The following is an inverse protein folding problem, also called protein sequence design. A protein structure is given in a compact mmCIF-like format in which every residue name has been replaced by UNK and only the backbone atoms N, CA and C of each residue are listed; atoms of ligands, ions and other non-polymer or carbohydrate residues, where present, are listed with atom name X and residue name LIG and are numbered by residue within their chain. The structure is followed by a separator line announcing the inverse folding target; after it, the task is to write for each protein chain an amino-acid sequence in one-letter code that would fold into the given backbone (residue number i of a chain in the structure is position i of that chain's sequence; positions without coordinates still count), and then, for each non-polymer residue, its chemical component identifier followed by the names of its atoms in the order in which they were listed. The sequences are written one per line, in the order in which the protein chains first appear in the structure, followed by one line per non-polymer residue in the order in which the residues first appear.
data_IF_156621872424
#
_entry.id   IF_156621872424
#
_cell.length_a   1.000
_cell.length_b   1.000
_cell.length_c   1.000
_cell.angle_alpha   90.00
_cell.angle_beta   90.00
_cell.angle_gamma   90.00
#
_symmetry.space_group_name_H-M   'P 1'
#
loop_
_entity.id
_entity.type
_entity.pdbx_description
1 polymer ?
#
# COMPACT_ATOMS: atom_id res chain seq x y z
N UNK A 1 26.68 -8.38 -82.64
CA UNK A 1 27.37 -9.57 -81.96
C UNK A 1 26.73 -10.07 -80.24
N UNK A 2 26.29 -11.12 -80.65
CA UNK A 2 26.46 -11.69 -79.20
C UNK A 2 27.30 -12.80 -79.22
N UNK A 3 27.76 -13.73 -77.96
CA UNK A 3 27.28 -14.21 -77.09
C UNK A 3 27.41 -14.42 -75.85
N UNK A 4 26.35 -14.96 -74.87
CA UNK A 4 26.34 -15.91 -74.17
C UNK A 4 27.64 -15.97 -72.46
N UNK A 5 27.21 -15.71 -71.43
CA UNK A 5 26.53 -16.26 -70.10
C UNK A 5 26.93 -17.54 -69.23
N UNK A 6 27.19 -17.32 -67.64
CA UNK A 6 26.85 -18.24 -67.06
C UNK A 6 27.08 -17.86 -65.96
N UNK A 7 26.48 -18.68 -64.63
CA UNK A 7 26.46 -18.17 -63.06
C UNK A 7 26.69 -18.92 -62.45
N UNK A 8 26.37 -18.79 -60.84
CA UNK A 8 26.85 -19.47 -60.04
C UNK A 8 27.99 -19.87 -59.01
N UNK A 9 28.34 -19.88 -57.82
CA UNK A 9 27.47 -19.34 -56.58
C UNK A 9 28.63 -19.58 -55.16
N UNK A 10 27.24 -18.99 -54.37
CA UNK A 10 28.22 -18.74 -53.06
C UNK A 10 28.36 -20.51 -52.34
N UNK A 11 29.94 -20.74 -51.98
CA UNK A 11 30.12 -22.12 -50.85
C UNK A 11 29.85 -21.55 -49.65
N UNK A 12 28.93 -22.64 -48.80
CA UNK A 12 28.99 -22.92 -47.74
C UNK A 12 30.34 -22.85 -46.93
N UNK A 13 30.24 -22.40 -45.29
CA UNK A 13 31.81 -22.80 -45.01
C UNK A 13 30.97 -23.70 -43.50
N UNK A 14 31.78 -24.87 -43.71
CA UNK A 14 31.47 -26.24 -43.18
C UNK A 14 32.04 -25.85 -41.66
N UNK A 15 31.48 -25.94 -40.08
CA UNK A 15 32.44 -25.81 -39.29
C UNK A 15 32.09 -27.40 -38.45
N UNK A 16 33.54 -27.99 -37.97
CA UNK A 16 33.19 -29.52 -37.86
C UNK A 16 32.69 -29.53 -36.23
N UNK A 17 31.91 -30.72 -36.09
CA UNK A 17 32.13 -31.09 -34.30
C UNK A 17 33.07 -32.09 -34.09
N UNK A 18 33.90 -31.66 -33.49
CA UNK A 18 34.68 -32.74 -32.69
C UNK A 18 33.91 -33.66 -31.44
N UNK A 19 33.78 -34.76 -31.74
CA UNK A 19 33.20 -35.69 -30.37
C UNK A 19 34.18 -35.58 -29.68
N UNK A 20 33.70 -35.32 -28.13
CA UNK A 20 34.51 -36.07 -27.06
C UNK A 20 33.32 -36.78 -26.19
N UNK A 21 33.52 -38.14 -26.18
CA UNK A 21 32.39 -39.14 -25.72
C UNK A 21 33.37 -39.73 -24.47
N UNK A 22 32.52 -39.45 -23.18
CA UNK A 22 32.70 -40.54 -22.22
C UNK A 22 34.17 -40.57 -21.22
N UNK A 23 33.77 -40.08 -19.58
CA UNK A 23 34.29 -40.68 -18.89
C UNK A 23 33.97 -40.27 -17.45
N UNK A 24 32.62 -40.07 -17.05
CA UNK A 24 32.36 -40.15 -15.90
C UNK A 24 30.85 -40.90 -15.54
N UNK A 25 30.65 -42.28 -15.25
CA UNK A 25 29.65 -43.12 -14.93
C UNK A 25 30.75 -43.86 -14.02
N UNK A 26 30.14 -43.47 -12.34
CA UNK A 26 30.34 -44.41 -11.46
C UNK A 26 30.30 -43.18 -10.13
N UNK A 27 29.18 -42.71 -9.60
CA UNK A 27 28.58 -42.48 -8.34
C UNK A 27 27.81 -42.28 -8.15
N UNK A 28 26.50 -42.94 -8.57
CA UNK A 28 25.05 -42.39 -8.44
C UNK A 28 24.91 -42.94 -6.88
N UNK A 29 25.70 -43.75 -6.14
CA UNK A 29 24.76 -44.18 -5.09
C UNK A 29 25.39 -43.25 -3.58
N UNK A 30 26.39 -42.14 -4.13
CA UNK A 30 26.96 -41.54 -3.20
C UNK A 30 26.52 -39.82 -2.69
N UNK A 31 24.85 -39.60 -3.61
CA UNK A 31 24.75 -38.39 -4.01
C UNK A 31 23.84 -38.53 -2.95
N UNK A 32 22.48 -39.50 -2.99
CA UNK A 32 21.65 -39.64 -2.39
C UNK A 32 21.78 -39.79 -0.83
N UNK A 33 22.93 -40.52 0.03
CA UNK A 33 23.73 -40.61 1.08
C UNK A 33 23.86 -39.08 1.77
N UNK A 34 24.50 -37.96 0.69
CA UNK A 34 24.72 -36.71 1.49
C UNK A 34 23.53 -36.13 1.28
N UNK A 35 22.65 -35.83 0.55
CA UNK A 35 21.48 -35.61 0.70
C UNK A 35 20.42 -35.62 1.66
N UNK A 36 20.49 -36.79 2.06
CA UNK A 36 20.01 -37.39 2.71
C UNK A 36 20.70 -37.37 4.52
N UNK A 37 21.31 -36.87 4.63
CA UNK A 37 22.69 -36.34 5.36
C UNK A 37 22.43 -34.80 6.12
N UNK A 38 22.00 -34.10 5.43
CA UNK A 38 22.05 -32.57 5.24
C UNK A 38 20.32 -32.32 5.50
N UNK A 39 19.21 -33.01 5.80
CA UNK A 39 17.96 -32.83 6.45
C UNK A 39 17.94 -32.36 8.18
N UNK A 40 19.08 -32.04 8.56
CA UNK A 40 19.29 -31.84 10.22
C UNK A 40 19.12 -30.67 10.14
N UNK A 41 18.19 -30.40 10.30
CA UNK A 41 17.45 -29.05 11.44
C UNK A 41 17.91 -28.02 10.96
N UNK A 42 17.58 -27.39 9.87
CA UNK A 42 17.47 -25.75 9.46
C UNK A 42 16.68 -25.32 10.68
N UNK A 43 17.29 -24.51 11.57
CA UNK A 43 16.62 -23.70 12.75
C UNK A 43 15.76 -22.91 11.82
N UNK A 44 14.13 -23.13 11.54
CA UNK A 44 13.20 -22.00 11.00
C UNK A 44 13.97 -20.37 11.97
N UNK A 45 14.78 -19.43 11.07
CA UNK A 45 15.06 -18.04 11.56
C UNK A 45 13.93 -17.85 11.84
N UNK A 46 12.38 -17.44 12.00
CA UNK A 46 11.34 -16.90 12.26
C UNK A 46 11.39 -17.66 13.64
N UNK A 47 11.29 -18.87 14.36
CA UNK A 47 11.10 -19.21 15.48
C UNK A 47 11.99 -18.86 16.43
N UNK A 48 13.51 -18.70 16.45
CA UNK A 48 14.16 -18.08 17.19
C UNK A 48 13.50 -16.47 17.78
N UNK A 49 13.63 -15.82 16.60
CA UNK A 49 12.68 -14.54 16.82
C UNK A 49 11.67 -14.53 17.56
N UNK A 50 10.54 -15.34 16.92
CA UNK A 50 9.32 -15.68 17.92
C UNK A 50 9.77 -15.90 19.20
N UNK A 51 11.20 -16.81 19.40
CA UNK A 51 10.98 -17.12 20.67
C UNK A 51 11.81 -15.59 21.99
N UNK A 52 12.28 -15.39 20.98
CA UNK A 52 13.26 -13.81 21.28
C UNK A 52 11.91 -13.13 21.80
N UNK A 53 10.75 -12.80 21.11
CA UNK A 53 9.92 -11.51 21.23
C UNK A 53 9.17 -12.13 22.23
N UNK A 54 8.67 -13.55 22.45
CA UNK A 54 7.39 -13.93 23.64
C UNK A 54 7.78 -13.46 24.75
N UNK A 55 8.40 -12.93 25.43
CA UNK A 55 8.07 -12.27 26.62
C UNK A 55 7.70 -11.18 26.68
N UNK A 56 7.78 -9.96 25.68
CA UNK A 56 7.44 -8.91 25.21
C UNK A 56 5.46 -9.04 25.16
N UNK A 57 5.45 -9.57 24.26
CA UNK A 57 3.60 -10.36 23.82
C UNK A 57 3.11 -10.89 25.37
N UNK A 58 3.49 -11.75 26.12
CA UNK A 58 3.15 -12.08 27.16
C UNK A 58 3.52 -10.63 28.61
N UNK A 59 4.23 -9.75 28.37
CA UNK A 59 3.79 -8.71 28.88
C UNK A 59 2.70 -7.67 28.96
N UNK A 60 2.56 -7.84 27.63
CA UNK A 60 2.10 -6.71 27.37
C UNK A 60 0.41 -7.28 27.52
N UNK A 61 0.33 -8.39 27.09
CA UNK A 61 -1.29 -9.15 27.54
C UNK A 61 -1.61 -8.96 29.09
N UNK A 62 -0.66 -9.15 30.26
CA UNK A 62 -0.19 -8.66 31.11
C UNK A 62 -0.84 -7.52 31.95
N UNK A 63 -0.34 -6.62 31.63
CA UNK A 63 -0.46 -5.22 31.77
C UNK A 63 -2.25 -4.75 31.11
N UNK A 64 -2.57 -5.68 30.20
CA UNK A 64 -3.86 -5.09 29.43
C UNK A 64 -4.60 -5.71 30.22
N UNK A 65 -4.24 -6.83 31.37
CA UNK A 65 -5.25 -7.75 31.94
C UNK A 65 -5.37 -6.78 33.38
N UNK A 66 -4.52 -6.27 33.88
CA UNK A 66 -4.24 -5.30 34.90
C UNK A 66 -4.83 -4.14 35.02
N UNK A 67 -4.84 -3.41 33.51
CA UNK A 67 -5.37 -2.11 33.64
C UNK A 67 -6.96 -2.65 33.10
N UNK A 68 -7.31 -3.29 32.64
CA UNK A 68 -8.57 -3.82 32.28
C UNK A 68 -9.35 -4.02 33.41
N UNK A 69 -9.01 -3.94 34.57
CA UNK A 69 -9.63 -4.26 36.08
C UNK A 69 -10.38 -3.03 36.07
N UNK A 70 -9.59 -1.50 35.83
CA UNK A 70 -10.66 -0.66 36.30
C UNK A 70 -11.78 -0.18 35.60
N UNK A 71 -12.20 -0.91 34.43
CA UNK A 71 -12.67 -0.61 32.95
C UNK A 71 -13.87 -1.57 33.44
N UNK A 72 -13.14 -2.99 34.14
CA UNK A 72 -14.53 -3.77 34.70
C UNK A 72 -15.31 -3.30 35.89
N UNK A 73 -14.65 -3.08 36.33
CA UNK A 73 -15.12 -1.94 38.09
C UNK A 73 -15.78 -0.44 38.01
N UNK A 74 -15.52 0.01 36.68
CA UNK A 74 -16.70 0.81 36.03
C UNK A 74 -17.36 0.72 35.54
N UNK A 75 -17.57 -0.23 35.15
CA UNK A 75 -19.05 -0.64 34.26
C UNK A 75 -19.46 -1.61 35.50
N UNK A 76 -19.36 -2.32 36.19
CA UNK A 76 -19.96 -2.65 37.82
C UNK A 76 -20.89 -1.54 38.32
N UNK A 77 -19.79 -0.76 38.37
CA UNK A 77 -20.56 0.80 39.64
C UNK A 77 -21.65 1.44 38.09
N UNK A 78 -21.49 1.29 37.02
CA UNK A 78 -22.45 1.78 36.03
C UNK A 78 -23.54 1.19 35.95
N UNK A 79 -23.46 -0.56 36.37
CA UNK A 79 -24.53 -1.26 36.84
C UNK A 79 -25.41 -0.77 37.77
N UNK A 80 -25.09 -0.52 38.79
CA UNK A 80 -25.59 -0.17 40.01
C UNK A 80 -25.95 0.99 40.34
N UNK A 81 -24.97 2.26 39.40
CA UNK A 81 -26.32 3.57 39.26
C UNK A 81 -27.31 3.42 38.36
N UNK A 82 -27.56 2.35 37.70
CA UNK A 82 -28.74 2.32 36.17
C UNK A 82 -28.85 3.45 35.81
N UNK A 83 -28.45 4.02 35.83
CA UNK A 83 -28.44 6.02 34.84
C UNK A 83 -29.10 5.43 33.83
N UNK A 84 -30.37 5.19 33.22
CA UNK A 84 -31.72 5.26 32.24
C UNK A 84 -30.87 6.49 31.01
N UNK A 85 -30.42 6.00 30.22
CA UNK A 85 -30.11 6.65 28.86
C UNK A 85 -31.54 6.47 27.02
N UNK A 86 -31.41 7.67 26.57
CA UNK A 86 -32.45 7.29 25.33
C UNK A 86 -31.43 7.09 24.16
N UNK A 87 -31.72 6.05 23.20
CA UNK A 87 -31.23 5.63 21.86
C UNK A 87 -31.78 5.88 20.71
N UNK A 88 -31.40 6.57 19.87
CA UNK A 88 -32.89 7.11 18.89
C UNK A 88 -32.22 6.52 17.60
N UNK A 89 -33.05 5.78 16.92
CA UNK A 89 -32.62 5.17 15.95
C UNK A 89 -33.08 6.13 14.62
N UNK A 90 -32.73 5.59 13.74
CA UNK A 90 -32.56 6.33 12.35
C UNK A 90 -34.37 6.15 12.13
N UNK A 91 -34.68 5.40 12.23
CA UNK A 91 -36.09 5.58 11.66
C UNK A 91 -37.06 6.72 12.61
N UNK A 92 -36.53 6.94 13.60
CA UNK A 92 -36.96 8.02 14.71
C UNK A 92 -37.43 7.02 15.95
N UNK A 93 -37.68 5.93 15.85
CA UNK A 93 -37.65 5.28 17.54
C UNK A 93 -36.97 5.37 18.22
N UNK A 94 -37.26 5.15 19.63
CA UNK A 94 -36.46 5.24 20.71
C UNK A 94 -36.38 4.15 21.12
N UNK A 95 -34.77 3.81 21.73
CA UNK A 95 -34.91 2.43 22.54
C UNK A 95 -34.32 3.12 23.95
N UNK A 96 -34.21 2.60 25.25
CA UNK A 96 -34.10 2.30 26.53
C UNK A 96 -32.82 1.76 26.82
N UNK A 97 -31.69 2.51 27.51
CA UNK A 97 -30.53 1.42 27.91
C UNK A 97 -30.14 2.10 29.14
N UNK A 98 -28.80 1.57 29.22
CA UNK A 98 -28.22 1.83 31.10
C UNK A 98 -26.89 2.58 30.26
N UNK A 99 -26.55 3.55 31.04
CA UNK A 99 -25.39 4.41 30.50
C UNK A 99 -24.17 3.68 31.12
N UNK A 100 -22.98 3.45 30.22
CA UNK A 100 -21.91 2.36 30.67
C UNK A 100 -22.10 0.89 30.40
N UNK A 101 -23.56 0.77 30.12
CA UNK A 101 -23.37 -0.74 30.35
C UNK A 101 -23.98 -1.14 28.95
N UNK A 102 -25.09 -0.04 28.35
CA UNK A 102 -25.99 -0.75 27.37
C UNK A 102 -24.74 -0.79 26.02
N UNK A 103 -24.57 -1.38 24.87
CA UNK A 103 -24.03 -1.23 23.66
C UNK A 103 -24.87 -1.04 22.56
N UNK A 104 -24.19 -0.75 21.60
CA UNK A 104 -24.95 -0.79 19.85
C UNK A 104 -25.35 -2.25 19.76
N UNK A 105 -24.92 -3.17 20.15
CA UNK A 105 -24.66 -4.71 19.86
C UNK A 105 -25.86 -5.32 20.85
N UNK A 106 -26.16 -4.64 22.06
CA UNK A 106 -27.54 -5.20 22.70
C UNK A 106 -28.69 -4.15 22.31
N UNK A 107 -28.70 -2.98 21.60
CA UNK A 107 -29.43 -2.59 20.56
C UNK A 107 -30.28 -3.52 19.29
N UNK A 108 -29.06 -3.82 19.08
CA UNK A 108 -28.89 -4.69 17.54
C UNK A 108 -29.90 -5.48 17.73
N UNK A 109 -29.53 -6.60 18.45
CA UNK A 109 -30.25 -7.87 19.22
C UNK A 109 -31.59 -7.57 19.84
N UNK A 110 -32.07 -6.21 20.43
CA UNK A 110 -33.03 -5.87 20.59
C UNK A 110 -34.07 -5.85 19.76
N UNK A 111 -33.77 -5.22 18.55
CA UNK A 111 -34.28 -4.84 16.93
C UNK A 111 -34.22 -6.22 16.32
N UNK A 112 -33.48 -7.16 15.88
CA UNK A 112 -33.53 -8.48 15.76
C UNK A 112 -32.21 -9.33 15.89
N UNK A 113 -32.37 -10.54 15.85
CA UNK A 113 -31.59 -11.51 15.92
C UNK A 113 -31.00 -11.63 14.97
N UNK A 114 -31.57 -10.83 13.68
CA UNK A 114 -30.62 -11.18 11.75
C UNK A 114 -29.77 -9.89 12.12
N UNK A 115 -30.17 -8.90 12.14
CA UNK A 115 -29.43 -7.48 11.99
C UNK A 115 -28.12 -7.68 13.44
N UNK A 116 -28.37 -8.61 14.81
CA UNK A 116 -27.17 -8.66 15.35
C UNK A 116 -26.15 -9.24 14.76
N UNK A 117 -26.65 -10.35 13.97
CA UNK A 117 -25.20 -11.27 13.43
C UNK A 117 -24.79 -10.08 12.05
N UNK A 118 -25.39 -9.07 11.22
CA UNK A 118 -24.48 -8.68 10.09
C UNK A 118 -23.99 -7.86 10.57
N UNK A 119 -24.61 -6.73 11.47
CA UNK A 119 -23.59 -5.57 12.10
C UNK A 119 -22.62 -5.89 12.57
N UNK A 120 -21.25 -4.95 11.95
CA UNK A 120 -20.03 -4.86 12.14
C UNK A 120 -19.46 -3.72 13.05
N UNK A 121 -20.20 -2.40 12.53
CA UNK A 121 -19.98 -1.27 13.31
C UNK A 121 -20.65 -0.42 13.44
N UNK A 122 -21.20 0.40 14.27
CA UNK A 122 -21.78 1.33 15.07
C UNK A 122 -21.33 2.91 14.49
N UNK A 123 -21.94 4.11 14.06
CA UNK A 123 -22.10 5.42 14.10
C UNK A 123 -22.61 5.82 15.78
N UNK A 124 -22.17 6.52 16.51
CA UNK A 124 -23.00 6.66 17.93
C UNK A 124 -22.54 8.53 17.41
N UNK A 125 -23.84 9.28 17.41
CA UNK A 125 -23.62 11.12 17.35
C UNK A 125 -22.78 11.65 16.22
N UNK A 126 -22.35 10.72 15.04
CA UNK A 126 -21.53 11.24 14.03
C UNK A 126 -20.31 10.33 14.61
N UNK A 127 -19.63 9.58 15.09
CA UNK A 127 -18.70 8.82 15.38
C UNK A 127 -18.43 7.68 15.36
N UNK A 128 -17.72 6.82 14.25
CA UNK A 128 -17.42 5.30 14.65
C UNK A 128 -17.03 4.82 15.71
N UNK A 129 -17.90 3.59 16.21
CA UNK A 129 -17.72 3.20 17.36
C UNK A 129 -17.88 1.52 17.33
N UNK A 130 -17.23 0.89 18.37
CA UNK A 130 -17.24 -0.52 18.50
C UNK A 130 -19.03 -0.96 18.58
N UNK A 131 -19.22 -2.18 18.30
CA UNK A 131 -20.35 -2.61 18.75
C UNK A 131 -20.56 -3.07 19.84
N UNK A 132 -19.43 -3.50 21.11
CA UNK A 132 -19.14 -4.03 22.62
C UNK A 132 -19.00 -2.88 23.29
N UNK A 133 -18.59 -1.37 22.69
CA UNK A 133 -18.47 -0.44 23.79
C UNK A 133 -19.64 0.23 24.36
N UNK A 134 -19.37 -0.08 25.07
CA UNK A 134 -20.80 0.99 26.22
C UNK A 134 -21.10 2.41 25.48
N UNK A 135 -22.53 2.81 25.64
CA UNK A 135 -22.57 4.19 25.28
C UNK A 135 -22.66 4.87 26.61
N UNK A 136 -22.28 6.35 26.56
CA UNK A 136 -21.47 7.36 27.37
C UNK A 136 -22.91 8.26 27.85
N UNK A 137 -24.01 8.45 27.01
CA UNK A 137 -25.38 9.27 27.35
C UNK A 137 -26.07 8.40 26.17
N UNK A 138 -27.51 9.61 26.05
CA UNK A 138 -28.39 9.72 25.28
C UNK A 138 -27.81 10.08 23.82
N UNK A 139 -27.90 9.08 22.93
CA UNK A 139 -27.17 9.51 21.69
C UNK A 139 -28.43 8.86 20.40
N UNK A 140 -27.62 9.87 19.11
CA UNK A 140 -28.54 8.68 17.96
C UNK A 140 -27.40 7.93 17.51
N UNK A 141 -28.11 6.41 17.02
CA UNK A 141 -27.03 5.48 16.52
C UNK A 141 -27.53 5.21 15.32
N UNK A 142 -26.18 4.52 14.43
CA UNK A 142 -26.50 3.92 13.03
C UNK A 142 -25.91 2.68 13.20
N UNK A 143 -26.31 1.22 12.62
CA UNK A 143 -25.73 0.38 12.65
C UNK A 143 -25.17 -0.10 11.32
N UNK A 144 -24.13 -0.58 10.65
CA UNK A 144 -23.38 -0.64 9.63
C UNK A 144 -23.15 -2.38 9.08
N UNK A 145 -23.21 -3.04 8.26
CA UNK A 145 -22.96 -4.23 8.10
C UNK A 145 -21.32 -3.93 6.82
N UNK A 146 -20.93 -5.14 6.46
CA UNK A 146 -19.95 -5.44 5.67
C UNK A 146 -19.95 -4.86 4.50
N UNK A 147 -21.65 -4.27 3.64
CA UNK A 147 -22.12 -4.03 2.71
C UNK A 147 -21.49 -2.61 2.81
N UNK A 148 -21.73 -1.88 3.43
CA UNK A 148 -21.64 -0.65 3.85
C UNK A 148 -19.73 0.02 3.89
N UNK A 149 -19.57 1.41 3.28
CA UNK A 149 -18.21 1.52 3.67
C UNK A 149 -17.58 1.46 5.00
N UNK A 150 -18.60 2.42 5.61
CA UNK A 150 -18.30 2.59 7.18
C UNK A 150 -18.02 1.10 8.12
N UNK A 151 -19.01 0.03 7.28
CA UNK A 151 -18.55 -1.45 8.13
C UNK A 151 -17.61 -2.21 7.44
N UNK A 152 -17.21 -1.77 5.95
CA UNK A 152 -15.64 -2.37 5.51
C UNK A 152 -14.54 -2.22 5.90
N UNK A 153 -14.44 -0.64 6.01
CA UNK A 153 -13.46 0.05 6.88
C UNK A 153 -13.36 -0.79 8.09
N UNK A 154 -13.97 -0.73 8.71
CA UNK A 154 -13.94 -1.16 10.72
C UNK A 154 -13.57 -3.04 10.16
N UNK A 155 -14.27 -3.35 8.98
CA UNK A 155 -13.72 -4.89 9.06
C UNK A 155 -11.94 -5.14 8.59
N UNK A 156 -11.76 -4.50 7.45
CA UNK A 156 -10.08 -4.47 7.18
C UNK A 156 -9.08 -3.99 7.76
N UNK A 157 -9.76 -3.08 9.14
CA UNK A 157 -8.63 -2.85 10.25
C UNK A 157 -8.92 -3.48 11.12
N UNK A 158 -9.72 -4.05 11.38
CA UNK A 158 -10.17 -5.35 12.61
C UNK A 158 -8.97 -6.69 11.74
N UNK A 159 -9.11 -6.64 10.45
CA UNK A 159 -8.46 -8.00 9.92
C UNK A 159 -7.04 -7.80 9.82
N UNK A 160 -6.24 -6.13 9.69
CA UNK A 160 -5.36 -5.61 10.29
C UNK A 160 -4.86 -5.87 11.63
N UNK A 161 -5.11 -6.38 12.50
CA UNK A 161 -4.71 -6.77 13.79
C UNK A 161 -4.98 -8.26 13.57
N UNK A 162 -5.60 -8.66 12.89
CA UNK A 162 -5.50 -10.28 12.75
C UNK A 162 -4.34 -10.36 12.41
N UNK A 163 -3.65 -9.98 10.90
CA UNK A 163 -2.87 -9.65 10.02
C UNK A 163 -1.47 -8.90 11.40
N UNK A 164 -1.25 -8.56 12.11
CA UNK A 164 -0.41 -8.09 13.10
C UNK A 164 -0.14 -9.62 13.74
N UNK A 165 -1.18 -9.90 14.60
CA UNK A 165 -1.18 -10.96 15.54
C UNK A 165 -0.17 -12.27 14.72
N UNK A 166 -0.97 -12.32 13.68
CA UNK A 166 -0.22 -13.80 12.58
C UNK A 166 1.31 -13.13 12.83
N UNK A 167 1.87 -12.12 11.84
CA UNK A 167 3.52 -11.50 12.00
C UNK A 167 4.16 -11.59 13.19
N UNK A 168 3.52 -11.16 14.17
CA UNK A 168 4.07 -11.46 15.66
C UNK A 168 4.15 -12.77 15.86
N UNK A 169 3.42 -13.78 15.96
CA UNK A 169 3.24 -14.98 16.43
C UNK A 169 4.21 -15.87 15.58
N UNK A 170 4.56 -15.81 14.12
CA UNK A 170 4.63 -16.73 13.08
C UNK A 170 5.99 -15.99 12.83
N UNK A 171 6.71 -14.72 13.07
CA UNK A 171 7.39 -14.16 12.56
C UNK A 171 8.69 -13.54 13.91
N UNK A 172 8.09 -13.09 14.73
CA UNK A 172 8.74 -12.39 15.96
C UNK A 172 9.19 -10.83 15.44
N UNK A 173 8.19 -10.14 14.70
CA UNK A 173 8.29 -9.16 14.47
C UNK A 173 7.91 -7.48 15.19
N UNK A 174 8.44 -6.09 15.22
CA UNK A 174 8.07 -4.99 15.69
C UNK A 174 7.00 -4.83 14.64
N UNK A 175 5.72 -4.47 15.56
CA UNK A 175 4.59 -4.15 14.59
C UNK A 175 4.46 -2.76 14.22
N UNK A 176 4.14 -1.62 13.54
CA UNK A 176 4.52 -0.68 13.16
C UNK A 176 2.87 -0.16 13.04
N UNK A 177 2.16 0.24 11.91
CA UNK A 177 1.38 0.48 11.48
C UNK A 177 0.86 0.02 10.18
N UNK A 178 -0.59 -0.49 10.61
CA UNK A 178 -1.94 -1.63 10.22
C UNK A 178 -3.10 -0.68 9.66
N UNK A 179 -2.77 0.22 8.78
CA UNK A 179 -4.82 1.05 8.25
C UNK A 179 -5.50 0.20 7.33
N UNK A 180 -6.74 0.23 7.05
CA UNK A 180 -7.40 -0.20 5.94
C UNK A 180 -6.87 0.54 5.00
N UNK A 181 -7.55 0.10 3.60
CA UNK A 181 -7.58 0.88 3.02
C UNK A 181 -8.72 0.72 1.67
N UNK A 182 -8.92 0.95 1.09
CA UNK A 182 -10.39 1.24 0.13
C UNK A 182 -10.61 -0.15 -0.36
N UNK A 183 -9.53 -1.16 -0.67
CA UNK A 183 -9.53 -2.54 -0.81
C UNK A 183 -8.70 -3.26 0.05
N UNK A 184 -9.30 -3.71 0.95
CA UNK A 184 -8.18 -4.47 2.19
C UNK A 184 -7.45 -3.54 2.78
N UNK A 185 -6.24 -4.32 3.37
CA UNK A 185 -5.43 -3.63 4.29
C UNK A 185 -4.05 -3.74 3.67
N UNK A 186 -3.09 -3.35 5.56
CA UNK A 186 -1.76 -3.88 5.28
C UNK A 186 -1.43 -3.63 6.43
N UNK A 187 -0.25 -4.80 6.32
CA UNK A 187 0.54 -4.27 7.81
C UNK A 187 2.06 -3.83 7.80
N UNK A 188 2.55 -3.28 8.09
CA UNK A 188 3.95 -2.48 8.51
C UNK A 188 4.51 -3.33 9.80
N UNK A 189 5.97 -4.31 9.37
CA UNK A 189 6.37 -4.80 10.66
C UNK A 189 7.88 -4.71 10.36
N UNK A 190 8.80 -4.50 11.49
CA UNK A 190 9.99 -4.12 11.03
C UNK A 190 10.55 -5.95 12.16
N UNK A 191 11.57 -6.56 10.99
CA UNK A 191 12.34 -7.92 11.00
C UNK A 191 13.38 -7.81 10.89
N UNK A 192 14.55 -6.48 11.15
CA UNK A 192 15.66 -6.58 11.07
C UNK A 192 16.39 -6.54 9.49
N UNK A 193 17.54 -7.73 9.40
CA UNK A 193 17.76 -7.79 8.09
C UNK A 193 16.72 -8.96 7.41
N UNK A 194 16.01 -9.79 8.19
CA UNK A 194 15.03 -10.76 7.39
C UNK A 194 13.92 -9.60 6.42
N UNK A 195 13.61 -10.67 5.98
CA UNK A 195 12.31 -10.71 4.68
C UNK A 195 11.63 -11.84 4.35
N UNK A 196 10.19 -11.23 4.57
CA UNK A 196 9.13 -12.10 3.83
C UNK A 196 9.59 -12.85 2.24
N UNK A 197 8.88 -13.94 2.28
CA UNK A 197 8.99 -14.47 1.02
C UNK A 197 7.80 -15.12 0.67
N UNK A 198 7.41 -14.94 -0.82
CA UNK A 198 6.18 -15.38 -1.29
C UNK A 198 5.75 -17.06 -0.45
N UNK A 199 6.63 -17.85 0.03
CA UNK A 199 6.28 -19.44 0.61
C UNK A 199 5.74 -18.62 2.04
N UNK A 200 5.96 -17.38 2.63
CA UNK A 200 5.55 -17.44 3.69
C UNK A 200 3.59 -17.06 4.00
N UNK A 201 3.22 -16.83 2.90
CA UNK A 201 1.93 -16.05 2.81
C UNK A 201 0.90 -17.33 3.08
N UNK A 202 1.01 -19.23 2.73
CA UNK A 202 0.05 -19.97 3.62
C UNK A 202 0.51 -20.14 4.91
N UNK A 203 1.45 -19.61 5.68
CA UNK A 203 2.47 -19.36 6.83
C UNK A 203 1.18 -18.46 7.48
N UNK A 204 1.06 -17.25 7.30
CA UNK A 204 0.35 -16.00 7.40
C UNK A 204 -1.27 -16.39 7.14
N UNK A 205 -1.75 -16.67 5.89
CA UNK A 205 -3.02 -17.27 5.97
C UNK A 205 -3.60 -18.04 6.62
N UNK A 206 -2.97 -19.18 6.92
CA UNK A 206 -3.16 -20.35 8.03
C UNK A 206 -3.24 -19.99 9.80
N UNK A 207 -2.81 -18.77 9.91
CA UNK A 207 -2.61 -18.58 11.15
C UNK A 207 -3.96 -16.94 11.70
N UNK A 208 -4.09 -16.43 10.48
CA UNK A 208 -5.43 -15.84 10.02
C UNK A 208 -6.54 -16.38 10.74
N UNK A 209 -6.77 -18.13 9.47
CA UNK A 209 -7.82 -18.75 10.19
C UNK A 209 -8.21 -19.23 10.88
N UNK A 210 -6.74 -19.41 11.54
CA UNK A 210 -6.69 -20.60 12.93
C UNK A 210 -7.25 -19.20 14.16
N UNK A 211 -6.59 -18.03 14.17
CA UNK A 211 -7.52 -16.71 14.87
C UNK A 211 -8.96 -16.90 14.59
N UNK A 212 -9.03 -16.85 13.22
CA UNK A 212 -10.90 -16.61 12.98
C UNK A 212 -11.70 -17.78 13.37
N UNK A 213 -11.18 -18.83 13.33
CA UNK A 213 -11.52 -20.33 14.29
C UNK A 213 -11.63 -20.09 15.79
N UNK A 214 -11.08 -19.38 16.33
CA UNK A 214 -10.99 -19.25 17.92
C UNK A 214 -11.79 -18.09 18.42
N UNK A 215 -12.20 -17.29 17.58
CA UNK A 215 -13.42 -16.59 17.54
C UNK A 215 -12.54 -15.17 18.85
N UNK A 216 -11.62 -15.35 18.25
CA UNK A 216 -10.61 -14.14 19.99
C UNK A 216 -11.74 -12.81 19.64
N UNK A 217 -12.08 -12.29 20.56
CA UNK A 217 -12.61 -11.09 21.05
C UNK A 217 -11.65 -9.63 20.96
N UNK A 218 -12.08 -8.63 19.94
CA UNK A 218 -11.77 -7.40 20.23
C UNK A 218 -11.88 -6.42 21.14
N UNK A 219 -11.01 -6.45 22.73
CA UNK A 219 -11.07 -5.82 23.86
C UNK A 219 -10.32 -4.44 23.70
N UNK A 220 -11.22 -3.70 23.90
CA UNK A 220 -10.94 -1.84 24.06
C UNK A 220 -10.62 -1.17 25.18
N UNK A 221 -9.37 -0.75 25.47
CA UNK A 221 -8.83 -0.22 26.89
C UNK A 221 -8.41 1.45 26.85
N UNK A 222 -8.56 1.98 27.36
CA UNK A 222 -8.04 3.77 27.38
C UNK A 222 -7.03 3.53 28.44
N UNK A 223 -5.98 4.01 27.85
CA UNK A 223 -4.76 3.76 28.49
C UNK A 223 -4.16 5.70 28.78
N UNK A 224 -3.30 5.74 29.84
CA UNK A 224 -2.64 7.07 30.05
C UNK A 224 -1.21 6.49 29.26
N UNK A 225 -0.59 7.85 28.83
CA UNK A 225 0.62 8.20 28.47
C UNK A 225 1.38 6.50 28.46
N UNK A 226 2.07 6.59 29.80
CA UNK A 226 3.23 6.13 31.05
C UNK A 226 2.52 4.54 30.71
N UNK A 227 1.34 4.78 30.90
CA UNK A 227 0.75 3.16 30.81
C UNK A 227 1.39 2.37 29.52
N UNK A 228 0.88 3.10 28.48
CA UNK A 228 1.12 3.00 27.00
C UNK A 228 2.51 2.58 26.65
N UNK A 229 3.57 3.36 26.89
CA UNK A 229 5.05 3.84 27.33
C UNK A 229 5.66 2.08 28.02
N UNK A 230 4.84 2.50 29.38
CA UNK A 230 5.27 0.93 30.38
C UNK A 230 4.79 -0.58 29.30
N UNK A 231 3.75 -0.41 28.52
CA UNK A 231 3.33 -1.62 27.79
C UNK A 231 4.46 -1.74 26.27
N UNK A 232 4.54 -1.02 25.53
CA UNK A 232 5.46 -0.85 24.19
C UNK A 232 6.96 -0.35 24.30
N UNK A 233 7.42 -0.52 25.92
CA UNK A 233 8.65 -0.10 26.07
C UNK A 233 9.64 -0.69 25.14
N UNK A 234 9.48 -1.86 24.69
CA UNK A 234 10.27 -2.80 23.68
C UNK A 234 10.65 -2.44 22.46
N UNK A 235 9.63 -1.64 22.00
CA UNK A 235 9.12 -1.57 20.12
C UNK A 235 9.55 0.24 20.15
N UNK A 236 10.53 0.12 19.38
CA UNK A 236 11.11 2.11 19.48
C UNK A 236 9.75 2.05 18.34
N UNK A 237 9.44 1.73 17.43
CA UNK A 237 8.13 2.46 16.59
C UNK A 237 6.61 3.02 17.40
N UNK A 238 6.31 2.05 18.53
CA UNK A 238 5.37 2.34 19.14
C UNK A 238 5.92 3.41 20.33
N UNK A 239 6.90 3.31 20.52
CA UNK A 239 7.18 4.79 21.15
C UNK A 239 7.02 6.06 20.59
N UNK A 240 7.85 6.31 19.71
CA UNK A 240 7.73 7.17 18.82
C UNK A 240 7.04 7.28 18.28
N UNK A 241 5.58 6.88 18.33
CA UNK A 241 3.88 6.77 17.91
C UNK A 241 3.74 7.54 19.28
N UNK A 242 3.40 6.58 20.09
CA UNK A 242 3.04 7.83 21.23
C UNK A 242 3.71 8.92 21.62
N UNK A 243 4.91 9.17 21.47
CA UNK A 243 6.13 10.43 22.19
C UNK A 243 5.11 11.47 21.09
N UNK A 244 5.01 11.62 20.08
CA UNK A 244 4.56 12.07 19.14
C UNK A 244 3.09 13.00 18.79
N UNK A 245 2.41 12.16 19.68
CA UNK A 245 0.83 12.24 20.46
C UNK A 245 0.65 13.82 21.30
N UNK A 246 -0.52 14.95 20.77
CA UNK A 246 -0.41 15.84 21.88
C UNK A 246 -1.04 15.23 23.59
N UNK A 247 -0.69 16.24 24.05
CA UNK A 247 -0.60 15.81 26.00
C UNK A 247 -1.71 15.05 26.03
N UNK A 248 -2.86 16.05 25.72
CA UNK A 248 -4.05 15.84 25.58
C UNK A 248 -4.78 14.48 25.08
N UNK A 249 -3.72 14.15 24.05
CA UNK A 249 -4.68 13.00 23.33
C UNK A 249 -5.26 11.61 24.58
N UNK A 250 -6.16 11.26 23.83
CA UNK A 250 -6.90 9.98 24.40
C UNK A 250 -6.01 8.76 23.51
N UNK A 251 -5.58 7.90 24.11
CA UNK A 251 -4.60 6.72 24.02
C UNK A 251 -5.46 5.58 24.10
N UNK A 252 -6.02 4.62 23.31
CA UNK A 252 -6.25 3.28 22.92
C UNK A 252 -5.74 2.24 22.70
N UNK A 253 -5.87 1.12 23.32
CA UNK A 253 -5.18 -0.19 22.64
C UNK A 253 -6.41 -1.31 22.80
N UNK A 254 -5.56 -1.88 21.65
CA UNK A 254 -7.19 -3.08 21.84
C UNK A 254 -6.31 -4.48 21.91
N UNK A 255 -6.97 -5.21 22.43
CA UNK A 255 -6.36 -6.76 22.27
C UNK A 255 -7.39 -7.97 22.01
N UNK A 256 -6.58 -8.37 20.55
CA UNK A 256 -7.03 -9.68 19.93
C UNK A 256 -6.35 -11.26 20.14
N UNK A 257 -7.01 -11.93 20.94
CA UNK A 257 -6.39 -12.87 21.60
C UNK A 257 -4.93 -12.59 22.11
N UNK A 258 -3.39 -12.98 21.56
CA UNK A 258 -2.23 -12.99 22.41
C UNK A 258 -1.88 -11.79 21.79
N UNK A 259 -2.27 -11.07 21.02
CA UNK A 259 -2.20 -9.37 20.44
C UNK A 259 -2.71 -8.45 20.73
N UNK A 260 -1.64 -7.51 21.74
CA UNK A 260 -1.74 -6.55 22.08
C UNK A 260 -1.35 -5.00 21.45
N UNK A 261 -1.65 -4.03 20.80
CA UNK A 261 -1.17 -2.74 20.07
C UNK A 261 -2.21 -1.89 20.58
N UNK A 262 -1.60 -0.69 19.71
CA UNK A 262 -2.03 0.89 19.80
C UNK A 262 -3.08 1.05 18.58
N UNK A 263 -4.36 1.74 18.78
CA UNK A 263 -5.40 1.77 17.92
C UNK A 263 -6.45 2.48 18.39
N UNK A 264 -7.06 3.44 17.70
CA UNK A 264 -8.01 4.25 18.12
C UNK A 264 -9.97 3.25 18.13
N UNK A 265 -9.69 2.16 16.84
CA UNK A 265 -11.11 1.65 16.64
C UNK A 265 -11.28 2.69 15.92
N UNK A 266 -12.87 2.01 15.08
CA UNK A 266 -13.66 0.79 16.16
C UNK A 266 -12.98 -0.38 15.28
N UNK A 267 -12.73 -1.89 16.28
CA UNK A 267 -12.95 -3.30 15.80
C UNK A 267 -14.21 -3.98 15.39
N UNK A 268 -14.61 -4.84 14.89
CA UNK A 268 -15.28 -5.79 14.89
C UNK A 268 -15.49 -6.59 16.45
N UNK A 269 -16.53 -7.29 16.48
CA UNK A 269 -16.87 -7.97 17.76
C UNK A 269 -15.95 -9.05 18.14
N UNK A 270 -15.74 -9.87 17.37
CA UNK A 270 -14.38 -10.80 17.33
C UNK A 270 -14.09 -11.04 15.49
N UNK A 271 -12.71 -11.91 15.34
CA UNK A 271 -12.10 -12.55 14.59
C UNK A 271 -13.13 -13.94 13.79
N UNK A 272 -13.89 -14.30 14.01
CA UNK A 272 -15.45 -15.11 13.49
C UNK A 272 -15.75 -14.79 12.10
N UNK A 273 -15.48 -13.36 12.03
CA UNK A 273 -16.53 -12.48 10.87
C UNK A 273 -15.38 -12.84 9.48
N UNK A 274 -13.76 -12.92 10.07
CA UNK A 274 -13.03 -13.27 8.93
C UNK A 274 -13.02 -14.69 8.21
N UNK A 275 -14.28 -14.57 7.41
CA UNK A 275 -13.98 -16.24 7.39
C UNK A 275 -13.19 -16.77 5.72
N UNK A 276 -13.06 -15.87 5.02
CA UNK A 276 -11.88 -15.52 3.58
C UNK A 276 -10.88 -14.69 3.72
N UNK A 277 -9.58 -15.29 3.75
CA UNK A 277 -8.83 -14.55 3.86
C UNK A 277 -7.55 -14.87 2.32
N UNK A 278 -6.64 -13.76 1.85
CA UNK A 278 -5.77 -13.68 0.77
C UNK A 278 -4.85 -12.93 1.05
N UNK A 279 -3.78 -13.08 1.46
CA UNK A 279 -2.25 -12.27 1.21
C UNK A 279 -2.03 -12.03 -0.03
N UNK A 280 -2.06 -10.93 -0.69
CA UNK A 280 -2.27 -10.20 -2.38
C UNK A 280 -1.02 -10.13 -2.07
N UNK A 281 -0.20 -9.50 -1.64
CA UNK A 281 1.44 -8.93 -2.14
C UNK A 281 2.35 -8.67 -0.67
N UNK A 282 3.60 -8.82 -0.81
CA UNK A 282 4.99 -8.43 0.63
C UNK A 282 5.32 -7.76 -0.30
N UNK A 283 5.83 -6.22 0.29
CA UNK A 283 6.49 -4.98 -0.57
C UNK A 283 8.10 -4.71 0.66
N UNK A 284 8.69 -3.74 0.33
CA UNK A 284 9.30 -3.30 0.77
C UNK A 284 8.98 -1.82 1.29
N UNK A 285 8.64 -0.69 2.89
CA UNK A 285 8.61 0.07 3.00
C UNK A 285 9.35 0.59 4.03
N UNK A 286 9.29 2.02 3.94
CA UNK A 286 10.08 2.92 5.08
C UNK A 286 9.35 3.39 5.96
N UNK A 287 9.71 3.16 7.16
CA UNK A 287 9.51 4.32 8.51
C UNK A 287 8.73 5.32 7.77
N UNK A 288 7.93 5.94 8.50
CA UNK A 288 7.35 7.42 7.97
C UNK A 288 7.55 7.37 6.17
N UNK A 289 7.88 6.78 5.37
CA UNK A 289 7.95 6.91 4.02
C UNK A 289 9.38 7.61 3.67
N UNK A 290 10.47 7.50 4.47
CA UNK A 290 11.45 8.46 4.65
C UNK A 290 12.67 7.32 4.41
N UNK A 291 13.13 6.93 3.01
CA UNK A 291 14.02 5.72 2.64
C UNK A 291 15.24 5.83 3.81
N UNK A 292 16.07 6.64 4.43
CA UNK A 292 16.90 7.05 5.13
C UNK A 292 16.43 6.27 6.73
N UNK A 293 15.22 5.82 6.38
CA UNK A 293 15.12 5.50 7.57
C UNK A 293 14.61 3.96 7.66
N UNK A 294 14.78 3.56 8.99
CA UNK A 294 14.61 1.47 9.12
C UNK A 294 13.52 1.23 7.97
N UNK A 295 13.94 0.15 7.50
CA UNK A 295 13.35 -0.87 6.26
C UNK A 295 12.38 -1.06 7.02
N UNK A 296 11.05 -1.40 6.14
CA UNK A 296 9.75 -2.09 6.75
C UNK A 296 9.83 -3.25 6.13
N UNK A 297 8.79 -4.48 6.15
CA UNK A 297 7.92 -5.57 5.65
C UNK A 297 6.79 -4.80 5.58
N UNK A 298 6.17 -4.83 4.40
CA UNK A 298 4.77 -4.78 3.91
C UNK A 298 3.69 -5.57 4.13
N UNK A 299 3.27 -6.49 4.77
CA UNK A 299 1.98 -7.12 3.93
C UNK A 299 1.11 -6.69 3.72
N UNK A 300 -0.10 -6.72 2.39
CA UNK A 300 -0.99 -6.52 1.54
C UNK A 300 -2.06 -8.27 2.11
N UNK A 301 -2.99 -7.54 2.55
CA UNK A 301 -3.80 -8.84 2.47
C UNK A 301 -5.70 -8.22 2.53
N UNK A 302 -6.30 -8.84 2.26
CA UNK A 302 -7.56 -8.83 2.16
C UNK A 302 -8.55 -10.06 2.75
N UNK A 303 -9.80 -9.70 3.29
CA UNK A 303 -10.80 -10.30 3.92
C UNK A 303 -12.11 -10.25 3.52
N UNK A 304 -12.90 -11.21 3.65
CA UNK A 304 -14.21 -11.31 3.50
C UNK A 304 -15.09 -12.28 4.00
N UNK A 305 -16.49 -11.74 4.48
CA UNK A 305 -17.30 -13.10 5.41
C UNK A 305 -17.47 -13.90 4.87
N UNK A 306 -17.20 -13.88 2.99
CA UNK A 306 -17.67 -15.58 3.01
C UNK A 306 -16.82 -15.88 1.68
N UNK A 307 -16.19 -17.12 1.32
CA UNK A 307 -15.23 -17.78 -0.04
C UNK A 307 -15.37 -17.40 -0.99
N UNK A 308 -17.19 -16.86 -1.44
CA UNK A 308 -17.75 -16.41 -2.49
C UNK A 308 -17.00 -14.99 -3.20
N UNK A 309 -16.67 -14.03 -2.42
CA UNK A 309 -16.57 -12.53 -2.16
C UNK A 309 -14.91 -12.84 -2.91
N UNK A 310 -14.19 -13.49 -1.71
CA UNK A 310 -12.97 -13.77 -1.71
C UNK A 310 -12.45 -14.54 -3.48
N UNK A 311 -13.01 -15.46 -3.99
CA UNK A 311 -13.07 -15.82 -5.48
C UNK A 311 -13.60 -14.76 -6.56
N UNK A 312 -14.55 -14.32 -6.25
CA UNK A 312 -14.95 -12.86 -7.43
C UNK A 312 -13.84 -11.95 -6.90
N UNK A 313 -13.37 -11.43 -6.09
CA UNK A 313 -11.96 -10.51 -5.59
C UNK A 313 -10.41 -11.08 -6.69
N UNK A 314 -10.75 -12.78 -6.34
CA UNK A 314 -9.45 -13.70 -7.20
C UNK A 314 -9.31 -13.20 -8.69
N UNK A 315 -10.24 -13.44 -9.02
CA UNK A 315 -11.35 -13.57 -10.74
C UNK A 315 -10.34 -11.90 -10.99
N UNK A 316 -11.49 -10.66 -10.24
CA UNK A 316 -11.05 -9.33 -10.71
C UNK A 316 -9.75 -9.18 -10.44
N UNK A 317 -8.47 -9.56 -10.07
CA UNK A 317 -7.76 -9.50 -10.19
C UNK A 317 -6.77 -9.87 -10.84
N UNK A 318 -7.09 -11.50 -11.51
CA UNK A 318 -6.35 -12.01 -12.51
C UNK A 318 -6.58 -11.23 -13.72
N UNK A 319 -7.86 -11.19 -13.68
CA UNK A 319 -8.15 -10.36 -15.03
C UNK A 319 -7.73 -8.49 -15.15
N UNK A 320 -7.59 -8.25 -13.88
CA UNK A 320 -6.60 -7.10 -14.40
C UNK A 320 -5.03 -7.13 -14.58
N UNK A 321 -4.30 -8.24 -13.96
CA UNK A 321 -3.19 -8.82 -14.70
C UNK A 321 -2.93 -8.82 -15.80
N UNK A 322 -4.28 -9.37 -16.55
CA UNK A 322 -4.03 -9.54 -17.77
C UNK A 322 -3.97 -8.67 -18.77
N UNK A 323 -4.41 -7.91 -18.42
CA UNK A 323 -4.84 -6.20 -18.60
C UNK A 323 -3.90 -5.08 -18.42
N UNK A 324 -2.69 -5.71 -17.93
CA UNK A 324 -1.75 -5.06 -17.51
C UNK A 324 -0.91 -4.24 -18.64
N UNK A 325 -0.63 -3.02 -18.85
CA UNK A 325 -0.06 -2.94 -19.85
C UNK A 325 1.61 -3.16 -20.30
N UNK A 326 1.98 -3.66 -19.15
CA UNK A 326 3.09 -3.84 -18.95
C UNK A 326 3.72 -5.31 -19.24
N UNK A 327 2.52 -6.08 -19.20
CA UNK A 327 2.52 -7.34 -19.59
C UNK A 327 2.37 -7.36 -21.25
N UNK A 328 1.07 -6.76 -21.22
CA UNK A 328 0.62 -6.30 -22.68
C UNK A 328 1.58 -5.76 -24.10
N UNK A 329 2.39 -4.81 -23.01
CA UNK A 329 3.31 -4.25 -24.12
C UNK A 329 4.54 -4.81 -24.06
N UNK A 330 4.85 -6.06 -23.51
CA UNK A 330 5.94 -6.75 -23.89
C UNK A 330 5.53 -7.84 -25.01
N UNK A 331 4.26 -8.51 -24.71
CA UNK A 331 3.55 -9.97 -25.22
C UNK A 331 3.40 -9.29 -26.84
N UNK A 332 3.31 -7.88 -27.33
CA UNK A 332 3.00 -7.20 -28.27
C UNK A 332 3.89 -6.63 -29.02
N UNK A 333 5.34 -6.69 -28.73
CA UNK A 333 6.53 -5.55 -28.99
C UNK A 333 6.32 -4.31 -29.08
N UNK A 334 5.35 -3.89 -28.31
CA UNK A 334 5.11 -2.39 -27.71
C UNK A 334 6.57 -1.50 -27.25
N UNK A 335 6.87 -1.55 -26.46
CA UNK A 335 8.08 -1.15 -25.64
C UNK A 335 8.93 -2.06 -24.68
N UNK A 336 10.00 -1.54 -24.45
CA UNK A 336 10.67 -2.16 -23.47
C UNK A 336 11.23 -1.20 -22.24
N UNK A 337 11.40 -1.72 -21.31
CA UNK A 337 12.41 -0.79 -20.68
C UNK A 337 14.38 -1.46 -20.21
N UNK A 338 14.97 -0.81 -19.98
CA UNK A 338 16.19 -1.25 -19.79
C UNK A 338 17.04 -0.56 -18.37
N UNK A 339 17.89 -0.85 -17.77
CA UNK A 339 18.17 -0.75 -16.37
C UNK A 339 19.43 0.53 -16.67
N UNK A 340 19.95 0.66 -18.09
CA UNK A 340 20.52 1.95 -18.07
C UNK A 340 19.79 3.05 -18.28
N UNK A 341 18.33 2.74 -18.47
CA UNK A 341 17.82 4.19 -18.60
C UNK A 341 16.51 4.04 -17.94
N UNK A 342 16.52 3.98 -16.05
CA UNK A 342 15.56 3.41 -15.35
C UNK A 342 14.22 4.62 -15.92
N UNK A 343 13.21 3.95 -15.68
CA UNK A 343 12.13 4.60 -15.89
C UNK A 343 12.05 5.98 -17.16
N UNK A 344 12.56 5.29 -18.10
CA UNK A 344 12.52 5.42 -19.50
C UNK A 344 12.09 4.79 -20.83
N UNK A 345 11.38 4.47 -20.98
CA UNK A 345 10.62 3.40 -21.67
C UNK A 345 11.28 3.69 -23.42
N UNK A 346 11.68 2.53 -23.76
CA UNK A 346 12.52 2.13 -25.13
C UNK A 346 10.64 1.88 -26.10
N UNK A 347 10.20 2.87 -27.08
CA UNK A 347 9.89 1.95 -28.23
C UNK A 347 10.19 1.60 -28.89
N UNK A 348 9.11 0.16 -29.30
CA UNK A 348 9.90 -0.41 -30.31
C UNK A 348 8.92 0.35 -31.77
N UNK A 349 9.22 -0.50 -32.95
CA UNK A 349 7.99 -0.03 -33.65
C UNK A 349 6.37 0.27 -34.01
N UNK A 350 6.39 -0.90 -32.94
CA UNK A 350 4.78 -1.02 -32.93
C UNK A 350 3.98 0.30 -32.23
N UNK A 351 4.81 0.25 -30.25
CA UNK A 351 5.02 1.02 -30.08
C UNK A 351 4.53 2.88 -30.20
N UNK A 352 5.62 2.79 -31.67
CA UNK A 352 6.00 4.07 -32.19
C UNK A 352 5.11 4.31 -32.97
N UNK A 353 4.13 3.23 -33.87
CA UNK A 353 3.38 3.70 -34.33
C UNK A 353 1.90 4.23 -33.68
N UNK A 354 1.40 3.74 -32.33
CA UNK A 354 0.59 4.39 -31.64
C UNK A 354 1.21 5.69 -31.17
N UNK A 355 2.24 5.59 -30.69
CA UNK A 355 2.80 6.82 -29.98
C UNK A 355 2.75 7.89 -31.35
N UNK A 356 3.42 8.13 -32.48
CA UNK A 356 2.98 8.61 -33.24
C UNK A 356 1.66 9.12 -34.00
N UNK A 357 0.43 7.86 -33.78
CA UNK A 357 -0.94 8.48 -34.22
C UNK A 357 -1.66 9.18 -33.20
N UNK A 358 -1.37 9.36 -31.70
CA UNK A 358 -1.71 9.90 -30.66
C UNK A 358 -1.52 11.23 -31.14
N UNK A 359 0.09 12.08 -31.14
CA UNK A 359 0.37 13.08 -31.44
C UNK A 359 0.02 13.47 -32.66
N UNK A 360 -0.27 13.27 -33.94
CA UNK A 360 -0.86 13.21 -34.90
C UNK A 360 -2.52 13.88 -34.80
N UNK A 361 -2.39 13.05 -33.69
CA UNK A 361 -4.37 13.27 -33.22
C UNK A 361 -4.48 14.49 -32.50
N UNK A 362 -3.29 14.68 -31.74
CA UNK A 362 -3.60 15.80 -30.81
C UNK A 362 -3.09 17.32 -31.44
N UNK A 363 -1.66 17.01 -32.55
CA UNK A 363 -1.61 18.34 -33.39
C UNK A 363 -3.01 18.79 -34.30
N UNK A 364 -3.72 18.07 -34.94
CA UNK A 364 -4.95 18.36 -35.26
C UNK A 364 -5.72 19.27 -34.41
N UNK A 365 -6.10 18.91 -33.26
CA UNK A 365 -6.57 19.11 -31.91
C UNK A 365 -5.97 20.74 -31.77
N UNK A 366 -4.80 20.65 -31.90
CA UNK A 366 -4.09 22.31 -32.02
C UNK A 366 -4.19 22.89 -32.82
N UNK A 367 -4.37 22.78 -34.11
CA UNK A 367 -4.63 23.43 -35.05
C UNK A 367 -6.49 24.07 -35.19
N UNK A 368 -7.09 23.01 -34.58
CA UNK A 368 -8.24 23.09 -34.63
C UNK A 368 -9.17 24.14 -33.43
N UNK A 369 -8.28 24.23 -32.24
CA UNK A 369 -8.06 24.90 -31.04
C UNK A 369 -7.24 25.99 -30.83
N UNK A 370 -6.79 26.48 -32.38
CA UNK A 370 -5.59 27.98 -32.51
C UNK A 370 -5.02 27.95 -31.48
N UNK A 371 -4.19 26.74 -31.33
CA UNK A 371 -2.90 26.93 -30.51
C UNK A 371 -1.76 26.87 -31.55
N UNK A 372 -0.68 27.56 -31.13
CA UNK A 372 0.42 27.52 -31.82
C UNK A 372 1.44 26.08 -31.17
N UNK A 373 1.96 25.40 -31.78
CA UNK A 373 3.04 24.37 -31.82
C UNK A 373 4.27 25.32 -31.74
N UNK A 374 4.59 25.32 -30.65
CA UNK A 374 5.99 25.85 -29.88
C UNK A 374 7.65 24.39 -30.00
N UNK A 375 8.53 24.73 -29.66
CA UNK A 375 9.42 23.84 -29.55
C UNK A 375 10.64 24.88 -28.64
N UNK A 376 10.84 24.24 -27.19
CA UNK A 376 11.04 24.86 -26.57
C UNK A 376 12.60 23.63 -25.76
N UNK A 377 13.79 24.06 -24.92
CA UNK A 377 15.16 23.72 -25.16
C UNK A 377 14.77 22.69 -23.93
N UNK A 378 15.61 21.78 -23.38
CA UNK A 378 15.14 20.59 -22.76
C UNK A 378 16.12 20.91 -21.40
N UNK A 379 17.24 21.61 -21.75
CA UNK A 379 18.41 21.99 -20.86
C UNK A 379 18.09 23.54 -20.62
N UNK A 380 18.29 24.04 -19.27
CA UNK A 380 18.34 25.30 -19.07
C UNK A 380 19.09 25.34 -17.64
N UNK A 381 19.58 27.14 -17.50
CA UNK A 381 20.12 27.32 -16.68
C UNK A 381 19.34 27.17 -15.18
N UNK A 382 19.58 26.84 -14.23
CA UNK A 382 18.91 26.79 -13.05
C UNK A 382 18.34 28.06 -12.11
N UNK A 383 19.33 29.31 -12.89
CA UNK A 383 18.05 30.48 -12.83
C UNK A 383 16.79 30.81 -12.51
N UNK A 384 16.33 30.31 -13.80
CA UNK A 384 15.14 30.21 -14.80
C UNK A 384 14.16 29.44 -13.58
N UNK A 385 14.74 28.60 -12.99
CA UNK A 385 13.70 27.63 -12.47
C UNK A 385 13.64 28.23 -10.56
N UNK A 386 14.68 29.12 -10.14
CA UNK A 386 14.95 30.09 -9.30
C UNK A 386 13.99 31.21 -9.44
N UNK A 387 14.12 31.44 -11.03
CA UNK A 387 12.77 33.00 -11.11
C UNK A 387 11.45 32.17 -11.03
N UNK A 388 11.02 31.26 -11.62
CA UNK A 388 9.95 30.29 -11.66
C UNK A 388 9.62 29.98 -10.34
N UNK A 389 10.51 29.98 -9.45
CA UNK A 389 9.51 29.48 -7.50
C UNK A 389 9.69 27.62 -7.51
N UNK A 390 9.85 27.06 -9.18
CA UNK A 390 9.95 25.46 -8.98
C UNK A 390 11.12 25.28 -8.53
N UNK A 391 12.03 26.07 -8.31
CA UNK A 391 13.23 25.53 -7.51
C UNK A 391 13.30 25.01 -5.83
N UNK A 392 11.67 25.94 -5.58
CA UNK A 392 12.11 25.70 -3.76
C UNK A 392 11.21 24.18 -3.75
N UNK A 393 10.42 24.11 -4.46
CA UNK A 393 9.64 22.93 -4.58
C UNK A 393 9.84 21.76 -5.60
N UNK A 394 10.26 21.71 -6.40
CA UNK A 394 10.51 20.58 -7.10
C UNK A 394 12.19 20.05 -7.34
N UNK A 395 13.30 21.09 -6.69
CA UNK A 395 14.67 20.55 -6.87
C UNK A 395 15.06 19.15 -6.73
N UNK A 396 14.31 18.90 -5.43
CA UNK A 396 15.37 17.02 -5.42
C UNK A 396 14.43 16.21 -5.94
N UNK A 397 13.30 16.75 -7.32
CA UNK A 397 12.97 15.50 -8.35
C UNK A 397 13.07 16.45 -9.50
N UNK A 398 14.26 17.02 -9.33
CA UNK A 398 14.30 17.46 -11.02
C UNK A 398 16.34 16.88 -10.77
N UNK A 399 16.24 16.83 -12.41
CA UNK A 399 17.63 15.90 -12.81
C UNK A 399 18.73 17.67 -12.78
N UNK A 400 19.60 17.56 -12.52
CA UNK A 400 20.49 18.84 -12.45
C UNK A 400 22.06 18.62 -12.26
N UNK A 401 22.85 19.01 -12.70
CA UNK A 401 24.57 19.12 -12.40
C UNK A 401 25.26 20.22 -13.03
N UNK A 402 26.59 20.31 -12.57
CA UNK A 402 27.26 21.73 -12.78
C UNK A 402 28.03 21.32 -14.11
N UNK A 403 27.40 22.87 -14.77
CA UNK A 403 28.54 23.02 -16.30
C UNK A 403 29.08 24.39 -15.71
N UNK A 404 30.44 24.49 -16.19
CA UNK A 404 31.46 25.80 -15.79
C UNK A 404 31.12 26.33 -14.58
N UNK A 405 30.70 25.99 -13.64
CA UNK A 405 30.40 26.54 -12.27
C UNK A 405 29.03 27.23 -12.02
N UNK A 406 28.12 26.61 -12.83
CA UNK A 406 26.56 27.03 -13.25
C UNK A 406 25.75 25.74 -13.01
N UNK A 407 24.72 26.20 -11.92
CA UNK A 407 24.03 24.80 -11.92
C UNK A 407 23.04 25.08 -13.51
N UNK A 408 22.60 23.84 -14.00
CA UNK A 408 21.98 23.24 -15.18
C UNK A 408 21.28 21.91 -14.51
N UNK A 409 19.63 22.75 -15.36
CA UNK A 409 18.74 21.07 -15.21
C UNK A 409 18.27 21.26 -16.56
N UNK A 410 17.70 19.27 -16.82
CA UNK A 410 16.47 19.01 -17.62
C UNK A 410 15.17 19.54 -16.97
N UNK A 411 14.42 20.01 -18.30
CA UNK A 411 13.12 20.57 -17.88
C UNK A 411 12.01 19.68 -17.28
N UNK A 412 11.52 20.10 -16.24
CA UNK A 412 10.42 18.91 -15.62
C UNK A 412 8.77 19.50 -15.80
N UNK A 413 9.05 20.41 -16.52
CA UNK A 413 7.40 20.80 -17.19
C UNK A 413 8.40 22.03 -18.41
N UNK A 414 7.03 22.48 -18.96
CA UNK A 414 7.39 23.41 -20.07
C UNK A 414 7.06 24.81 -19.58
N UNK A 415 6.22 25.47 -19.05
CA UNK A 415 5.79 26.90 -18.25
C UNK A 415 6.81 27.74 -18.82
N UNK A 416 8.25 27.79 -17.67
CA UNK A 416 8.84 28.64 -17.72
C UNK A 416 9.56 28.97 -19.20
N UNK A 417 9.68 28.28 -19.45
CA UNK A 417 10.64 28.36 -20.89
C UNK A 417 9.17 29.26 -22.14
N UNK A 418 7.90 28.45 -21.97
CA UNK A 418 7.19 29.22 -22.62
C UNK A 418 7.11 30.78 -22.24
N UNK A 419 6.85 31.10 -20.81
CA UNK A 419 7.00 32.26 -20.47
C UNK A 419 8.14 33.49 -21.42
N UNK A 420 9.73 32.69 -21.05
CA UNK A 420 9.89 33.25 -22.12
C UNK A 420 10.52 33.36 -23.58
N UNK A 421 9.31 32.43 -24.66
CA UNK A 421 8.87 32.94 -25.85
C UNK A 421 7.91 33.92 -25.59
N UNK A 422 7.00 33.89 -24.81
CA UNK A 422 5.98 35.10 -24.75
C UNK A 422 7.15 36.43 -24.34
N UNK A 423 7.93 36.28 -23.37
CA UNK A 423 8.41 37.74 -23.18
C UNK A 423 9.76 38.50 -24.47
N UNK A 424 9.59 37.27 -25.30
CA UNK A 424 10.92 37.35 -26.43
C UNK A 424 10.55 38.50 -27.02
N UNK A 425 9.40 39.00 -27.11
CA UNK A 425 8.82 40.60 -28.22
C UNK A 425 7.71 41.07 -27.26
N UNK A 426 7.94 42.10 -27.05
CA UNK A 426 6.29 43.06 -26.30
C UNK A 426 5.54 42.36 -27.10
N UNK A 427 4.28 42.13 -26.30
CA UNK A 427 2.53 42.05 -26.96
C UNK A 427 1.64 43.18 -27.15
N UNK A 428 0.96 43.24 -28.05
CA UNK A 428 -0.16 44.14 -27.69
C UNK A 428 -1.23 43.18 -26.88
N UNK A 429 -2.12 43.73 -26.58
CA UNK A 429 -3.53 43.54 -26.08
C UNK A 429 -4.47 42.76 -27.21
N UNK A 430 -3.92 42.85 -28.05
CA UNK A 430 -4.43 42.27 -29.61
C UNK A 430 -4.26 41.31 -30.05
N UNK A 431 -2.78 41.03 -29.21
CA UNK A 431 -1.91 39.10 -29.59
C UNK A 431 -2.48 38.48 -28.62
N UNK A 432 -3.27 38.52 -27.86
CA UNK A 432 -4.25 37.85 -26.66
C UNK A 432 -5.82 37.28 -27.13
N UNK A 433 -6.24 36.23 -27.09
CA UNK A 433 -5.41 35.15 -26.15
C UNK A 433 -4.07 35.00 -27.21
N UNK A 434 -3.01 34.40 -26.49
CA UNK A 434 -1.85 33.97 -27.53
C UNK A 434 -1.78 32.40 -26.21
N UNK A 435 -2.18 31.18 -27.37
CA UNK A 435 -1.85 29.75 -27.30
C UNK A 435 -0.77 28.91 -27.39
N UNK A 436 0.07 28.64 -26.35
CA UNK A 436 1.01 28.17 -26.80
C UNK A 436 1.18 26.32 -26.62
N UNK A 437 1.37 25.53 -27.82
CA UNK A 437 1.15 24.02 -26.97
C UNK A 437 2.60 23.46 -27.21
N UNK A 438 3.24 22.02 -26.75
CA UNK A 438 4.84 21.80 -26.51
C UNK A 438 4.20 20.23 -26.89
N UNK A 439 4.87 19.59 -27.17
CA UNK A 439 4.96 18.15 -27.38
C UNK A 439 6.65 18.11 -26.63
N UNK A 440 7.11 19.07 -25.86
CA UNK A 440 9.06 18.71 -25.48
C UNK A 440 8.92 18.04 -24.37
N UNK A 441 10.13 16.95 -24.34
CA UNK A 441 10.61 16.17 -23.57
C UNK A 441 10.99 16.47 -21.77
N UNK A 442 10.04 15.81 -21.31
CA UNK A 442 10.70 16.48 -19.99
C UNK A 442 11.27 15.08 -19.22
N UNK A 443 11.78 15.66 -17.69
CA UNK A 443 12.38 15.21 -17.14
C UNK A 443 12.18 15.34 -15.08
N UNK A 444 11.84 14.18 -15.01
CA UNK A 444 11.43 14.24 -12.97
C UNK A 444 12.42 13.04 -12.23
N UNK A 445 13.02 13.30 -11.90
CA UNK A 445 14.10 12.49 -11.23
C UNK A 445 12.97 12.09 -9.84
N UNK A 446 12.15 10.69 -10.23
CA UNK A 446 11.37 9.95 -9.56
C UNK A 446 12.18 8.98 -8.87
N UNK A 447 11.58 8.93 -7.57
CA UNK A 447 12.54 7.81 -6.63
C UNK A 447 12.28 6.46 -7.57
N UNK A 448 12.93 5.50 -7.35
CA UNK A 448 13.32 4.06 -8.46
C UNK A 448 12.42 3.31 -7.87
N UNK A 449 11.98 3.26 -6.66
CA UNK A 449 10.70 2.45 -5.99
C UNK A 449 9.39 2.93 -6.64
N UNK A 450 8.91 4.03 -7.20
CA UNK A 450 8.01 4.63 -8.01
C UNK A 450 7.64 4.07 -8.74
N UNK A 451 8.67 4.04 -9.96
CA UNK A 451 8.59 3.75 -11.13
C UNK A 451 7.94 2.44 -11.63
N UNK A 452 7.26 2.11 -12.47
CA UNK A 452 5.75 1.38 -13.03
C UNK A 452 5.48 1.68 -14.28
N UNK A 453 6.02 0.53 -15.36
CA UNK A 453 5.78 0.83 -16.94
C UNK A 453 5.49 2.16 -17.26
N UNK A 454 4.59 2.53 -18.51
CA UNK A 454 4.56 3.83 -18.94
C UNK A 454 3.65 4.57 -17.67
N UNK A 455 3.39 3.99 -17.01
CA UNK A 455 2.60 4.84 -15.50
C UNK A 455 3.20 6.02 -14.86
N UNK A 456 3.95 5.54 -14.54
CA UNK A 456 5.20 6.53 -13.50
C UNK A 456 6.75 6.41 -14.13
N UNK A 457 7.28 6.94 -14.83
CA UNK A 457 8.74 7.25 -15.83
C UNK A 457 9.14 8.48 -15.13
N UNK A 458 10.94 8.60 -15.61
CA UNK A 458 11.70 9.54 -15.56
C UNK A 458 11.51 10.32 -16.69
N UNK A 459 11.39 9.89 -17.90
CA UNK A 459 11.13 11.13 -18.90
C UNK A 459 9.61 10.76 -19.75
N UNK A 460 9.12 11.82 -19.99
CA UNK A 460 7.71 11.89 -20.45
C UNK A 460 7.65 13.12 -21.36
N UNK A 461 6.37 12.72 -21.87
CA UNK A 461 6.34 13.75 -23.34
C UNK A 461 4.93 14.21 -22.54
N UNK A 462 4.02 15.34 -22.13
CA UNK A 462 2.60 15.95 -22.51
C UNK A 462 2.18 16.39 -23.62
N UNK A 463 1.32 16.24 -23.82
CA UNK A 463 0.49 17.75 -24.75
C UNK A 463 -0.07 18.83 -23.75
N UNK A 464 1.07 19.29 -23.38
CA UNK A 464 1.38 20.29 -22.69
C UNK A 464 1.09 21.90 -23.44
N UNK A 465 0.17 22.97 -23.06
CA UNK A 465 -0.26 24.28 -23.25
C UNK A 465 -0.31 25.45 -22.57
N UNK A 466 0.38 26.38 -22.88
CA UNK A 466 -0.48 27.55 -21.94
C UNK A 466 -0.60 28.86 -22.45
N UNK A 467 -1.61 29.34 -21.95
CA UNK A 467 -2.29 30.45 -22.45
C UNK A 467 -2.05 31.41 -21.83
N UNK A 468 -1.93 32.96 -22.59
CA UNK A 468 -1.33 33.83 -22.36
C UNK A 468 -2.20 35.16 -22.29
#
# INVERSE_FOLDING_TARGET
DRPTVHNLGLGRVTVYLASTQCCYCMAAPAVEAVTKQMAAATVDPAAAAVAERKPYYEKRIKLFEQYAERQKAAIEAAKAANVQITITLPDGHSKHGVKGVTTPLDVAKEISASLAKKVVVADVDGRAWDLTRPLEGDCAIKLFNFDDPEGKDAYWHSSAHVLGQALELEFGVDLTIGPSLEEGFYYDCYMGDRSLSEGDKARIEKRVEAAAKESQRFERLVVSRDEALAMFGENKFKIEIISALPADATISIYRVGPMVDLCTGPHLPNTSYLKAVGVTNMSRAFWRADVKREPLQRVYAITFPDNKQLKEYQHRMEEAKKRDHRNLGVQQDLFFFHPLSPGSCFFLPHGARIYNALVSYIREKYWEYEYEEVVSPNLFNFDLWVTSGHADHYKDNMFHFEIEKQLFGLKPMNCPGHCLMFKARTRSYRDLPLRYADFGVLHRNEYSGALSGLTRVRRFQQDDAHIF
#
